data_IF_305504053409
#
_entry.id   IF_305504053409
#
_cell.length_a   1.000
_cell.length_b   1.000
_cell.length_c   1.000
_cell.angle_alpha   90.00
_cell.angle_beta   90.00
_cell.angle_gamma   90.00
#
_symmetry.space_group_name_H-M   'P 1'
#
loop_
_entity.id
_entity.type
_entity.pdbx_description
1 polymer ?
#
# COMPACT_ATOMS: atom_id res chain seq x y z
N UNK A 1 -15.46 56.37 30.14
CA UNK A 1 -15.35 55.20 30.85
C UNK A 1 -16.46 53.78 30.11
N UNK A 2 -17.57 53.77 29.38
CA UNK A 2 -18.21 53.02 28.81
C UNK A 2 -17.15 52.41 27.58
N UNK A 3 -16.40 53.18 27.17
CA UNK A 3 -15.34 52.16 25.88
C UNK A 3 -13.95 51.22 26.35
N UNK A 4 -13.93 51.33 27.72
CA UNK A 4 -12.76 50.69 28.05
C UNK A 4 -13.55 49.72 28.46
N UNK A 5 -14.80 49.44 29.40
CA UNK A 5 -15.41 48.23 29.66
C UNK A 5 -16.04 47.78 29.01
N UNK A 6 -16.22 47.83 27.64
CA UNK A 6 -16.39 47.04 26.37
C UNK A 6 -15.92 46.60 26.00
N UNK A 7 -14.15 47.18 25.41
CA UNK A 7 -13.12 46.48 25.35
C UNK A 7 -12.41 45.43 26.18
N UNK A 8 -13.16 45.91 27.72
CA UNK A 8 -12.19 44.52 28.86
C UNK A 8 -13.08 43.69 28.67
N UNK A 9 -14.60 43.37 28.15
CA UNK A 9 -15.46 42.57 27.95
C UNK A 9 -14.88 41.54 26.77
N UNK A 10 -14.50 42.45 25.52
CA UNK A 10 -14.10 41.69 24.26
C UNK A 10 -13.07 41.09 24.62
N UNK A 11 -12.01 41.21 25.35
CA UNK A 11 -10.44 40.70 25.48
C UNK A 11 -11.13 39.78 26.81
N UNK A 12 -11.76 39.76 27.29
CA UNK A 12 -11.68 38.78 28.50
C UNK A 12 -12.78 37.71 27.95
N UNK A 13 -13.76 37.63 26.98
CA UNK A 13 -14.44 37.07 26.06
C UNK A 13 -13.57 35.87 25.58
N UNK A 14 -13.05 36.88 24.41
CA UNK A 14 -12.04 35.69 23.85
C UNK A 14 -10.86 34.86 24.45
N UNK A 15 -10.02 35.63 25.44
CA UNK A 15 -9.58 34.91 26.74
C UNK A 15 -9.99 33.65 27.05
N UNK A 16 -10.89 33.90 27.46
CA UNK A 16 -12.17 32.59 28.29
C UNK A 16 -12.38 31.88 27.43
N UNK A 17 -12.52 31.68 26.32
CA UNK A 17 -12.92 30.93 25.20
C UNK A 17 -12.20 30.23 24.42
N UNK A 18 -11.23 30.96 24.51
CA UNK A 18 -9.22 30.64 23.68
C UNK A 18 -8.65 29.15 25.30
N UNK A 19 -9.19 29.50 26.94
CA UNK A 19 -9.10 28.76 27.76
C UNK A 19 -10.17 28.03 27.57
N UNK A 20 -11.04 27.83 27.53
CA UNK A 20 -12.35 26.95 27.60
C UNK A 20 -11.62 26.24 26.63
N UNK A 21 -11.51 26.23 25.51
CA UNK A 21 -11.64 25.42 23.94
C UNK A 21 -9.71 24.72 24.41
N UNK A 22 -8.93 24.82 25.06
CA UNK A 22 -7.69 24.66 25.14
C UNK A 22 -7.75 23.49 26.44
N UNK A 23 -8.89 23.56 27.21
CA UNK A 23 -9.33 22.79 28.35
C UNK A 23 -9.68 21.86 28.15
N UNK A 24 -11.31 22.12 26.94
CA UNK A 24 -11.85 21.57 26.37
C UNK A 24 -10.91 20.37 25.52
N UNK A 25 -10.05 20.99 24.46
CA UNK A 25 -9.10 20.01 24.06
C UNK A 25 -8.58 19.12 24.88
N UNK A 26 -7.60 19.59 25.54
CA UNK A 26 -7.19 18.48 26.56
C UNK A 26 -7.66 17.69 27.12
N UNK A 27 -8.97 17.40 27.76
CA UNK A 27 -9.56 16.84 27.77
C UNK A 27 -10.10 15.75 27.00
N UNK A 28 -10.59 16.43 25.87
CA UNK A 28 -11.13 15.20 24.82
C UNK A 28 -9.70 14.48 24.26
N UNK A 29 -8.66 15.14 24.21
CA UNK A 29 -7.26 14.31 23.91
C UNK A 29 -6.92 13.01 25.21
N UNK A 30 -7.60 13.38 26.16
CA UNK A 30 -6.87 12.57 27.08
C UNK A 30 -8.09 11.48 27.23
N UNK A 31 -9.38 11.43 27.43
CA UNK A 31 -10.23 10.74 26.86
C UNK A 31 -10.29 10.16 25.78
N UNK A 32 -9.75 10.62 25.05
CA UNK A 32 -9.34 9.64 23.39
C UNK A 32 -8.09 8.25 23.73
N UNK A 33 -7.10 9.06 24.63
CA UNK A 33 -5.89 8.14 25.25
C UNK A 33 -6.51 7.11 25.94
N UNK A 34 -7.49 7.09 26.87
CA UNK A 34 -7.60 6.13 27.89
C UNK A 34 -8.90 4.82 27.06
N UNK A 35 -9.75 5.73 25.99
CA UNK A 35 -10.32 5.22 25.40
C UNK A 35 -9.48 4.30 24.17
N UNK A 36 -8.11 4.44 23.83
CA UNK A 36 -7.30 3.89 23.44
C UNK A 36 -6.51 3.08 24.11
N UNK A 37 -6.43 3.18 25.59
CA UNK A 37 -5.55 2.36 25.93
C UNK A 37 -6.08 1.10 26.17
N UNK A 38 -7.44 1.35 26.44
CA UNK A 38 -8.24 -0.44 26.47
C UNK A 38 -8.51 -0.87 25.93
N UNK A 39 -8.90 -0.26 24.28
CA UNK A 39 -9.11 -0.95 22.79
C UNK A 39 -7.67 -2.03 22.54
N UNK A 40 -7.84 -3.04 22.24
CA UNK A 40 -7.45 -4.12 21.63
C UNK A 40 -6.65 -3.73 20.55
N UNK A 41 -5.61 -4.24 20.24
CA UNK A 41 -4.52 -4.32 19.02
C UNK A 41 -5.70 -4.57 17.72
N UNK A 42 -6.79 -5.67 18.06
CA UNK A 42 -7.37 -6.06 16.87
C UNK A 42 -8.78 -4.77 16.34
N UNK A 43 -9.02 -4.24 17.89
CA UNK A 43 -10.09 -2.73 17.89
C UNK A 43 -9.29 -1.45 16.95
N UNK A 44 -8.12 -1.71 17.39
CA UNK A 44 -7.57 -0.56 16.47
C UNK A 44 -7.21 -1.00 15.35
N UNK A 45 -7.10 -1.65 14.73
CA UNK A 45 -6.61 -2.52 13.01
C UNK A 45 -8.11 -1.93 12.33
N UNK A 46 -9.32 -2.94 13.32
CA UNK A 46 -10.38 -2.59 12.37
C UNK A 46 -10.84 -1.03 12.15
N UNK A 47 -10.78 -0.33 13.13
CA UNK A 47 -11.32 1.33 13.48
C UNK A 47 -10.14 2.29 12.23
N UNK A 48 -9.21 1.32 12.62
CA UNK A 48 -8.08 1.69 10.54
C UNK A 48 -8.31 1.49 9.54
N UNK A 49 -9.27 0.34 9.43
CA UNK A 49 -9.33 0.01 8.47
C UNK A 49 -10.58 0.97 8.06
N UNK A 50 -11.65 0.86 9.19
CA UNK A 50 -12.62 1.62 8.97
C UNK A 50 -11.84 3.44 8.50
N UNK A 51 -11.34 3.56 8.84
CA UNK A 51 -10.90 5.32 8.90
C UNK A 51 -10.10 4.86 7.29
N UNK A 52 -9.22 3.84 6.74
CA UNK A 52 -8.79 3.39 5.23
C UNK A 52 -9.89 3.78 4.35
N UNK A 53 -10.76 3.01 4.77
CA UNK A 53 -12.46 2.81 3.75
C UNK A 53 -12.85 4.15 3.53
N UNK A 54 -12.79 4.95 4.52
CA UNK A 54 -13.82 6.54 4.13
C UNK A 54 -11.97 7.33 3.73
N UNK A 55 -11.21 6.97 3.55
CA UNK A 55 -10.43 7.89 2.82
C UNK A 55 -9.63 8.41 3.65
N UNK A 56 -9.75 8.37 4.73
CA UNK A 56 -9.06 9.19 5.73
C UNK A 56 -7.95 8.95 6.50
N UNK A 57 -6.76 8.38 5.61
CA UNK A 57 -5.25 8.14 5.64
C UNK A 57 -4.19 8.43 6.62
N UNK A 58 -4.94 9.53 6.80
CA UNK A 58 -4.09 10.40 8.40
C UNK A 58 -4.36 9.48 9.94
N UNK A 59 -5.59 9.14 10.05
CA UNK A 59 -6.72 8.48 11.01
C UNK A 59 -5.54 7.49 10.89
N UNK A 60 -6.14 6.62 10.38
CA UNK A 60 -5.48 5.57 9.46
C UNK A 60 -3.97 4.70 9.91
N UNK A 61 -3.17 5.71 9.50
CA UNK A 61 -2.16 5.97 9.71
C UNK A 61 -1.62 6.03 11.26
N UNK A 62 -2.05 6.89 12.13
CA UNK A 62 -2.18 7.40 13.91
C UNK A 62 -2.45 5.90 14.31
N UNK A 63 -3.27 5.25 13.79
CA UNK A 63 -4.03 3.58 14.70
C UNK A 63 -3.41 3.14 14.18
N UNK A 64 -2.62 2.53 13.01
CA UNK A 64 -1.60 1.17 12.60
C UNK A 64 -0.20 1.83 13.40
N UNK A 65 -0.14 2.91 13.50
CA UNK A 65 1.16 2.93 14.29
C UNK A 65 0.82 3.19 16.00
N UNK A 66 0.24 3.13 16.68
CA UNK A 66 -0.09 2.69 17.51
C UNK A 66 -0.33 1.44 18.04
N UNK A 67 -0.58 0.45 17.09
CA UNK A 67 -0.68 -0.95 16.86
C UNK A 67 0.38 -1.42 16.87
N UNK A 68 1.45 -0.66 16.42
CA UNK A 68 3.08 -0.84 16.76
C UNK A 68 3.56 -0.55 17.75
N UNK A 69 3.11 0.70 18.73
CA UNK A 69 3.93 0.94 19.43
C UNK A 69 3.25 0.07 20.64
N UNK A 70 2.27 -0.37 20.31
CA UNK A 70 1.85 -1.70 22.03
C UNK A 70 2.59 -3.07 21.35
N UNK A 71 2.30 -3.72 20.16
CA UNK A 71 2.83 -4.90 19.56
C UNK A 71 3.81 -4.29 18.03
N UNK A 72 5.00 -4.05 18.69
CA UNK A 72 6.11 -4.14 17.39
C UNK A 72 5.34 -4.58 16.33
N UNK A 73 5.95 -6.62 16.51
CA UNK A 73 5.85 -7.50 15.65
C UNK A 73 4.74 -7.77 15.04
N UNK A 74 3.03 -7.04 15.12
CA UNK A 74 2.01 -7.33 14.78
C UNK A 74 1.89 -7.10 13.31
N UNK A 75 1.94 -8.34 12.87
CA UNK A 75 2.20 -8.18 11.33
C UNK A 75 1.27 -8.18 10.44
N UNK A 76 -0.19 -7.91 10.68
CA UNK A 76 -1.08 -7.25 10.24
C UNK A 76 -1.38 -5.84 10.26
N UNK A 77 -0.90 -5.06 11.02
CA UNK A 77 -0.32 -3.35 11.49
C UNK A 77 0.52 -3.51 10.21
N UNK A 78 1.52 -3.82 10.21
CA UNK A 78 2.77 -3.32 9.17
C UNK A 78 2.26 -3.90 8.17
N UNK A 79 1.37 -4.57 7.68
CA UNK A 79 0.80 -4.98 6.17
C UNK A 79 -0.06 -4.17 5.80
N UNK A 80 -0.79 -3.24 6.44
CA UNK A 80 -1.98 -2.44 6.74
C UNK A 80 -0.89 -0.66 6.55
N UNK A 81 0.43 -0.70 7.00
CA UNK A 81 1.19 0.55 7.26
C UNK A 81 1.82 0.50 5.81
N UNK A 82 2.50 -0.60 5.41
CA UNK A 82 2.82 -0.95 4.29
C UNK A 82 2.27 -0.40 3.06
N UNK A 83 0.59 -0.95 2.75
CA UNK A 83 0.18 -0.60 1.68
C UNK A 83 -0.51 0.16 1.68
N UNK A 84 -0.76 1.40 2.83
CA UNK A 84 -0.81 2.64 3.13
C UNK A 84 0.00 4.13 2.72
N UNK A 85 1.81 3.54 2.79
CA UNK A 85 2.80 3.90 1.92
C UNK A 85 2.46 3.92 0.82
N UNK A 86 2.19 2.41 0.33
CA UNK A 86 2.52 2.26 -1.30
C UNK A 86 1.34 3.14 -2.06
N UNK A 87 0.31 3.56 -1.17
CA UNK A 87 -1.12 3.94 -1.79
C UNK A 87 -0.55 5.76 -2.13
N UNK A 88 0.19 6.22 -0.61
CA UNK A 88 0.92 7.23 -0.78
C UNK A 88 2.33 7.53 -1.48
N UNK A 89 2.57 6.76 -2.58
CA UNK A 89 3.92 6.58 -3.43
C UNK A 89 5.03 6.68 -2.51
N UNK A 90 4.56 6.32 -1.30
CA UNK A 90 6.11 6.32 -0.49
C UNK A 90 6.61 4.99 -0.27
N UNK A 91 6.99 4.64 -1.71
CA UNK A 91 7.79 3.02 -1.94
C UNK A 91 8.90 2.48 -1.24
N UNK A 92 10.09 3.07 -0.99
CA UNK A 92 10.79 2.49 0.06
C UNK A 92 10.58 2.34 1.77
N UNK A 93 9.10 3.64 1.82
CA UNK A 93 8.98 3.11 3.33
C UNK A 93 8.14 2.08 3.13
N UNK A 94 7.12 1.41 2.10
CA UNK A 94 6.11 0.37 2.26
C UNK A 94 7.15 -0.98 1.45
N UNK A 95 8.42 -1.19 1.18
CA UNK A 95 9.17 -1.56 1.26
C UNK A 95 9.54 -2.30 2.50
N UNK A 96 10.08 -1.32 2.86
CA UNK A 96 10.80 -1.73 4.42
C UNK A 96 9.44 -2.24 5.65
N UNK A 97 8.04 -1.59 5.52
CA UNK A 97 7.17 -2.35 6.35
C UNK A 97 7.27 -4.12 5.62
N UNK A 98 7.10 -4.04 4.70
CA UNK A 98 7.06 -5.99 3.91
C UNK A 98 7.63 -6.55 4.11
N UNK A 99 8.80 -6.02 4.08
CA UNK A 99 10.29 -6.69 4.48
C UNK A 99 10.43 -6.99 5.41
N UNK A 100 9.61 -6.64 7.05
CA UNK A 100 9.80 -6.85 7.70
C UNK A 100 8.70 -7.94 8.40
N UNK A 101 7.67 -8.11 7.28
CA UNK A 101 6.64 -9.38 7.41
C UNK A 101 7.80 -10.31 6.69
N UNK A 102 7.75 -10.30 5.49
CA UNK A 102 8.72 -11.31 4.88
C UNK A 102 9.99 -12.10 5.95
N UNK A 103 10.77 -11.13 6.72
CA UNK A 103 11.88 -11.63 7.91
C UNK A 103 10.83 -12.55 8.92
N UNK A 104 9.34 -12.30 9.19
CA UNK A 104 8.94 -12.90 10.17
C UNK A 104 8.07 -14.07 9.55
N UNK A 105 7.76 -14.01 8.59
CA UNK A 105 7.21 -15.11 7.48
C UNK A 105 7.64 -14.69 6.20
N UNK A 106 8.72 -15.96 5.46
CA UNK A 106 9.19 -15.79 4.68
C UNK A 106 8.37 -16.31 3.48
N UNK A 107 7.43 -16.91 3.74
CA UNK A 107 6.34 -17.19 2.12
C UNK A 107 4.90 -16.46 2.38
N UNK A 108 4.96 -15.33 3.18
CA UNK A 108 3.99 -14.18 2.87
C UNK A 108 3.55 -13.81 1.34
N UNK A 109 3.33 -14.36 0.95
CA UNK A 109 2.83 -14.22 -0.69
C UNK A 109 2.49 -12.66 -0.66
N UNK A 110 1.31 -11.93 -0.13
CA UNK A 110 0.82 -10.43 -0.17
C UNK A 110 1.97 -9.78 -0.16
N UNK A 111 3.14 -9.85 1.52
CA UNK A 111 3.88 -9.34 1.31
C UNK A 111 5.17 -9.15 0.34
N UNK A 112 5.46 -10.57 -0.05
CA UNK A 112 6.41 -10.80 -1.54
C UNK A 112 5.70 -10.38 -2.30
N UNK A 113 4.87 -10.65 -2.79
CA UNK A 113 4.05 -9.47 -4.34
C UNK A 113 3.62 -8.71 -3.97
N UNK A 114 3.95 -7.38 -2.76
CA UNK A 114 3.55 -6.28 -2.66
C UNK A 114 5.27 -5.63 -3.11
N UNK A 115 6.54 -6.50 -2.69
CA UNK A 115 7.68 -6.04 -2.77
C UNK A 115 7.64 -6.09 -4.38
N UNK A 116 7.58 -7.44 -4.61
CA UNK A 116 8.13 -7.26 -6.13
C UNK A 116 7.41 -6.30 -7.05
N UNK A 117 6.23 -5.90 -7.07
CA UNK A 117 5.14 -4.99 -7.32
C UNK A 117 5.81 -3.97 -7.43
N UNK A 118 6.06 -3.39 -6.62
CA UNK A 118 6.44 -2.01 -6.15
C UNK A 118 8.16 -1.89 -6.76
N UNK A 119 9.26 -2.91 -6.81
CA UNK A 119 10.08 -2.97 -7.22
C UNK A 119 10.06 -2.84 -9.00
N UNK A 120 9.09 -4.06 -9.48
CA UNK A 120 8.45 -3.06 -11.16
C UNK A 120 8.51 -1.91 -11.18
N UNK A 121 7.49 -1.43 -10.26
CA UNK A 121 7.25 0.24 -10.60
C UNK A 121 8.70 0.79 -10.24
N UNK A 122 9.60 0.80 -9.43
CA UNK A 122 10.76 1.52 -9.68
C UNK A 122 11.63 1.03 -11.05
N UNK A 123 11.17 -0.17 -11.28
CA UNK A 123 12.27 -0.28 -12.72
C UNK A 123 13.41 -1.37 -12.56
N UNK A 124 13.47 -1.82 -10.96
CA UNK A 124 14.31 -2.71 -10.33
C UNK A 124 13.87 -4.13 -10.83
N UNK A 125 13.72 -4.44 -12.12
CA UNK A 125 13.61 -5.45 -13.00
C UNK A 125 13.79 -7.23 -12.42
N UNK A 126 15.01 -6.83 -12.17
CA UNK A 126 15.51 -8.10 -11.70
C UNK A 126 14.97 -8.41 -9.60
N UNK A 127 15.22 -7.42 -9.47
CA UNK A 127 14.38 -7.81 -7.64
C UNK A 127 13.17 -7.67 -7.75
N UNK A 128 12.55 -7.25 -8.70
CA UNK A 128 11.27 -7.42 -8.66
C UNK A 128 10.69 -8.92 -8.84
N UNK A 129 11.77 -9.55 -10.37
CA UNK A 129 11.43 -11.16 -11.35
C UNK A 129 11.66 -11.61 -9.40
N UNK A 130 12.28 -11.52 -8.73
CA UNK A 130 13.29 -12.17 -7.70
C UNK A 130 12.43 -12.82 -6.41
N UNK A 131 11.52 -11.60 -6.17
CA UNK A 131 10.31 -11.31 -5.03
C UNK A 131 9.52 -12.05 -5.69
N UNK A 132 8.84 -11.78 -6.83
CA UNK A 132 7.24 -12.62 -7.45
C UNK A 132 7.76 -13.66 -7.59
N UNK A 133 9.00 -14.41 -8.18
CA UNK A 133 8.88 -15.64 -7.82
C UNK A 133 8.70 -16.22 -6.73
N UNK A 134 9.45 -15.81 -5.88
CA UNK A 134 9.23 -16.54 -4.29
C UNK A 134 7.66 -16.23 -4.15
N UNK A 135 7.14 -14.92 -4.23
CA UNK A 135 5.54 -14.92 -3.94
C UNK A 135 4.44 -16.45 -4.87
N UNK A 136 5.05 -16.66 -6.09
CA UNK A 136 4.49 -17.93 -7.28
C UNK A 136 5.03 -19.33 -6.26
N UNK A 137 6.00 -19.47 -5.84
CA UNK A 137 6.43 -20.89 -5.04
C UNK A 137 5.47 -20.81 -3.61
N UNK A 138 5.66 -19.83 -3.22
CA UNK A 138 4.70 -19.99 -1.74
C UNK A 138 3.24 -19.93 -2.49
N UNK A 139 2.73 -19.30 -3.22
CA UNK A 139 1.39 -19.78 -4.36
C UNK A 139 0.74 -21.07 -3.48
N UNK A 140 -0.46 -21.09 -3.04
CA UNK A 140 -1.24 -22.64 -3.16
C UNK A 140 -2.03 -22.27 -4.37
N UNK A 141 -3.00 -23.65 -4.87
CA UNK A 141 -3.35 -23.46 -6.44
C UNK A 141 -4.92 -22.03 -6.60
N UNK A 142 -5.12 -22.35 -5.17
CA UNK A 142 -6.39 -21.54 -5.29
C UNK A 142 -6.59 -20.30 -4.97
N UNK A 143 -5.33 -20.06 -4.96
CA UNK A 143 -5.00 -17.61 -4.15
C UNK A 143 -5.70 -17.30 -5.25
N UNK A 144 -5.83 -16.07 -4.66
CA UNK A 144 -6.66 -15.50 -5.87
C UNK A 144 -5.25 -14.27 -6.71
N UNK A 145 -4.12 -14.19 -5.75
CA UNK A 145 -2.76 -12.92 -5.97
C UNK A 145 -2.72 -13.90 -7.59
N UNK A 146 -2.52 -15.15 -7.48
CA UNK A 146 -2.16 -16.18 -8.83
C UNK A 146 -1.73 -14.91 -10.20
N UNK A 147 -3.18 -14.46 -10.58
CA UNK A 147 -3.07 -13.75 -11.43
C UNK A 147 -2.38 -12.59 -11.54
N UNK A 148 -2.11 -11.91 -10.50
CA UNK A 148 -1.37 -10.60 -10.14
C UNK A 148 0.10 -11.38 -9.99
N UNK A 149 0.06 -11.76 -9.52
CA UNK A 149 1.51 -12.40 -9.62
C UNK A 149 2.52 -12.62 -11.06
N UNK A 150 1.95 -13.26 -11.40
CA UNK A 150 1.77 -13.74 -12.88
C UNK A 150 2.06 -12.59 -13.90
N UNK A 151 0.88 -12.27 -14.37
CA UNK A 151 1.21 -10.58 -14.66
C UNK A 151 2.51 -9.99 -14.09
N UNK A 152 2.47 -9.50 -12.98
CA UNK A 152 3.79 -8.50 -12.67
C UNK A 152 5.14 -9.44 -13.50
N UNK A 153 5.40 -10.46 -12.78
CA UNK A 153 6.39 -11.29 -13.21
C UNK A 153 6.80 -11.08 -14.95
N UNK A 154 5.36 -11.44 -15.99
CA UNK A 154 5.68 -10.84 -16.87
C UNK A 154 5.95 -9.37 -17.14
N UNK A 155 5.75 -8.41 -16.57
CA UNK A 155 6.06 -7.18 -16.92
C UNK A 155 7.56 -7.24 -17.02
N UNK A 156 8.19 -7.64 -15.05
CA UNK A 156 9.17 -7.69 -14.40
C UNK A 156 10.24 -8.59 -16.28
N UNK A 157 10.12 -9.60 -16.29
CA UNK A 157 10.55 -10.38 -17.36
C UNK A 157 10.49 -9.75 -19.14
N UNK A 158 9.42 -8.81 -19.28
CA UNK A 158 9.54 -8.05 -21.02
C UNK A 158 10.46 -6.99 -20.28
N UNK A 159 10.64 -6.29 -19.55
CA UNK A 159 11.84 -4.83 -19.21
C UNK A 159 13.11 -5.92 -19.44
N UNK A 160 13.49 -7.37 -19.00
CA UNK A 160 14.29 -8.11 -19.04
C UNK A 160 14.82 -8.58 -20.17
N UNK A 161 13.97 -8.68 -21.08
CA UNK A 161 14.52 -9.05 -22.50
C UNK A 161 13.81 -10.30 -22.54
N UNK A 162 13.51 -11.08 -21.48
CA UNK A 162 12.98 -12.64 -21.27
C UNK A 162 11.40 -12.87 -22.25
N UNK A 163 11.46 -12.75 -23.00
CA UNK A 163 10.47 -12.95 -23.78
C UNK A 163 9.21 -14.25 -23.92
N UNK A 164 10.05 -15.10 -23.74
CA UNK A 164 9.33 -16.44 -23.78
C UNK A 164 8.58 -16.44 -22.05
N UNK A 165 9.38 -16.28 -21.31
CA UNK A 165 9.26 -16.49 -20.14
C UNK A 165 7.70 -15.58 -19.61
N UNK A 166 8.05 -13.92 -20.59
CA UNK A 166 6.89 -13.17 -20.06
C UNK A 166 5.61 -13.23 -20.73
N UNK A 167 5.81 -13.89 -21.96
CA UNK A 167 4.63 -14.67 -23.12
C UNK A 167 3.45 -15.59 -21.71
N UNK A 168 4.36 -16.57 -21.67
CA UNK A 168 4.07 -18.00 -20.84
C UNK A 168 3.21 -17.16 -19.16
N UNK A 169 3.93 -16.06 -18.56
CA UNK A 169 3.26 -15.34 -17.63
C UNK A 169 2.05 -15.23 -17.82
N UNK A 170 2.28 -14.23 -18.93
CA UNK A 170 0.81 -13.30 -19.69
C UNK A 170 -0.06 -14.20 -19.87
N UNK A 171 -0.03 -15.23 -20.55
CA UNK A 171 -1.15 -16.52 -21.14
C UNK A 171 -1.59 -16.91 -19.17
N UNK A 172 -0.82 -16.97 -18.77
CA UNK A 172 -1.48 -17.72 -17.55
C UNK A 172 -2.39 -17.00 -16.73
N UNK A 173 -1.66 -15.72 -16.42
CA UNK A 173 -2.55 -14.26 -16.21
C UNK A 173 -3.98 -14.05 -16.86
N UNK A 174 -3.92 -14.25 -18.19
CA UNK A 174 -5.10 -14.02 -19.01
C UNK A 174 -6.13 -15.56 -18.80
N UNK A 175 -5.44 -16.78 -18.53
CA UNK A 175 -6.28 -17.75 -18.54
C UNK A 175 -6.96 -18.17 -16.63
N UNK A 176 -6.19 -17.51 -15.92
CA UNK A 176 -6.76 -17.04 -14.98
C UNK A 176 -8.08 -15.81 -14.23
N UNK A 177 -7.88 -14.68 -15.03
CA UNK A 177 -8.76 -13.67 -15.30
C UNK A 177 -8.67 -12.65 -16.22
N UNK A 178 -9.39 -12.49 -17.34
CA UNK A 178 -8.91 -11.99 -18.61
C UNK A 178 -9.40 -10.17 -18.38
N UNK A 179 -9.72 -10.13 -17.47
CA UNK A 179 -11.23 -8.89 -17.15
C UNK A 179 -9.32 -7.52 -16.66
N UNK A 180 -8.87 -8.10 -15.68
CA UNK A 180 -8.13 -7.17 -15.77
C UNK A 180 -6.76 -7.17 -16.14
N UNK A 181 -6.60 -7.32 -17.23
CA UNK A 181 -5.12 -7.43 -17.42
C UNK A 181 -5.28 -6.32 -18.96
N UNK A 182 -4.97 -5.16 -19.01
CA UNK A 182 -4.89 -4.92 -20.05
C UNK A 182 -4.56 -4.77 -21.58
N UNK A 183 -5.49 -4.33 -22.60
CA UNK A 183 -5.99 -5.27 -23.80
C UNK A 183 -4.50 -5.29 -24.83
N UNK A 184 -3.47 -4.12 -24.40
CA UNK A 184 -2.39 -4.75 -24.83
C UNK A 184 -1.52 -5.66 -24.47
N UNK A 185 -1.34 -5.68 -23.25
CA UNK A 185 -0.65 -7.42 -22.76
C UNK A 185 -2.05 -8.44 -23.06
N UNK A 186 -2.91 -8.59 -23.70
CA UNK A 186 -3.68 -9.91 -24.32
C UNK A 186 -3.05 -9.65 -25.84
N UNK A 187 -3.30 -8.79 -26.27
CA UNK A 187 -2.55 -8.25 -28.07
C UNK A 187 -1.10 -8.89 -28.16
N UNK A 188 0.14 -8.66 -26.25
CA UNK A 188 0.95 -9.23 -26.70
C UNK A 188 0.89 -11.00 -26.58
N UNK A 189 -0.01 -11.11 -26.22
CA UNK A 189 -0.21 -12.92 -25.57
C UNK A 189 -0.77 -13.58 -26.83
N UNK A 190 -0.89 -13.05 -27.72
CA UNK A 190 -1.45 -13.80 -28.87
C UNK A 190 -0.59 -13.55 -29.88
N UNK A 191 1.03 -12.79 -30.18
CA UNK A 191 1.68 -12.84 -30.96
C UNK A 191 2.47 -14.14 -30.61
N UNK A 192 2.88 -14.46 -32.41
CA UNK A 192 4.32 -15.51 -31.82
C UNK A 192 5.70 -14.24 -31.32
N UNK A 193 6.57 -15.48 -30.72
CA UNK A 193 7.38 -15.02 -30.09
C UNK A 193 8.53 -14.00 -30.89
N UNK A 194 8.72 -13.62 -31.89
CA UNK A 194 9.32 -13.05 -32.98
C UNK A 194 8.72 -12.13 -33.53
N UNK A 195 7.38 -11.68 -33.25
CA UNK A 195 6.74 -10.34 -33.36
C UNK A 195 6.62 -9.92 -32.12
N UNK A 196 6.36 -10.62 -30.35
CA UNK A 196 6.17 -10.14 -29.19
C UNK A 196 7.59 -8.84 -28.81
N UNK A 197 8.87 -9.49 -29.41
CA UNK A 197 10.01 -8.61 -29.78
C UNK A 197 9.67 -7.67 -30.06
N UNK A 198 9.50 -7.26 -31.08
CA UNK A 198 9.21 -6.08 -32.28
C UNK A 198 8.13 -5.27 -31.31
N UNK A 199 6.76 -5.49 -30.92
CA UNK A 199 5.84 -4.81 -30.20
C UNK A 199 6.46 -4.20 -29.00
N UNK A 200 7.28 -5.07 -28.15
CA UNK A 200 7.30 -4.63 -27.03
C UNK A 200 8.61 -3.57 -26.97
N UNK A 201 9.51 -3.76 -28.15
CA UNK A 201 10.58 -2.71 -28.13
C UNK A 201 9.64 -1.47 -28.42
N UNK A 202 8.83 -1.14 -29.24
CA UNK A 202 8.14 -0.20 -29.92
C UNK A 202 6.93 0.44 -28.69
N UNK A 203 6.58 -0.50 -27.73
CA UNK A 203 6.03 -0.23 -26.91
C UNK A 203 6.79 0.40 -25.19
N UNK A 204 8.23 -0.03 -25.41
CA UNK A 204 9.17 0.57 -24.37
C UNK A 204 9.40 1.51 -24.62
N UNK A 205 9.41 2.28 -25.95
CA UNK A 205 9.79 3.79 -26.12
C UNK A 205 8.17 5.06 -25.82
N UNK A 206 7.27 4.12 -25.84
CA UNK A 206 6.06 5.23 -25.54
C UNK A 206 6.36 5.67 -24.13
N UNK A 207 6.40 7.39 -23.82
CA UNK A 207 6.14 8.03 -22.44
C UNK A 207 5.21 7.52 -22.07
N UNK A 208 5.84 7.23 -20.59
CA UNK A 208 5.20 7.01 -19.48
C UNK A 208 3.96 7.71 -19.04
N UNK A 209 3.00 7.29 -19.64
CA UNK A 209 1.76 8.27 -19.34
C UNK A 209 1.93 8.92 -17.92
N UNK A 210 1.30 10.16 -18.04
CA UNK A 210 1.32 10.97 -16.42
C UNK A 210 0.08 10.57 -15.92
#
# INVERSE_FOLDING_TARGET
MKKLLSNLFFVLFFVGLGFGLSILYVYLSQDRQTTNATKTTYDLIQEGDDHYQEKRYSQALGLYQLVLQKEPDNLMARMRLGQLFQLKNRHLQAISEFELIVQADPDNVDALYRIGKIQVELRNFEEGESYLKQALEALDQNQTEKEAVHYQLGLAQLWLSKFAEALGNFQTALAINRKTIPPFFIAVSSLPATICRKACWDYAKLPSSK
#
